data_IF_605973803349
#
_entry.id   IF_605973803349
#
_cell.length_a   1.000
_cell.length_b   1.000
_cell.length_c   1.000
_cell.angle_alpha   90.00
_cell.angle_beta   90.00
_cell.angle_gamma   90.00
#
_symmetry.space_group_name_H-M   'P 1'
#
loop_
_entity.id
_entity.type
_entity.pdbx_description
1 polymer ?
#
# COMPACT_ATOMS: atom_id res chain seq x y z
N UNK A 1 -1.01 11.68 -17.54
CA UNK A 1 -1.28 10.12 -16.98
C UNK A 1 -2.72 9.81 -16.91
N UNK A 2 -3.46 10.55 -15.92
CA UNK A 2 -4.87 10.80 -15.70
C UNK A 2 -5.99 10.86 -17.16
N UNK A 3 -5.65 11.98 -18.12
CA UNK A 3 -5.63 11.79 -18.91
C UNK A 3 -5.92 11.38 -20.06
N UNK A 4 -4.65 10.33 -20.36
CA UNK A 4 -4.36 9.33 -21.32
C UNK A 4 -5.36 7.83 -20.58
N UNK A 5 -5.56 7.99 -19.08
CA UNK A 5 -5.90 6.70 -18.36
C UNK A 5 -7.57 6.90 -18.94
N UNK A 6 -8.02 8.36 -18.85
CA UNK A 6 -9.29 8.73 -19.50
C UNK A 6 -9.35 8.10 -20.61
N UNK A 7 -8.72 8.46 -21.52
CA UNK A 7 -8.84 8.50 -23.13
C UNK A 7 -8.91 6.78 -23.26
N UNK A 8 -8.34 6.49 -23.05
CA UNK A 8 -7.95 4.61 -23.06
C UNK A 8 -9.03 3.64 -22.16
N UNK A 9 -9.75 4.41 -21.45
CA UNK A 9 -10.66 3.42 -20.31
C UNK A 9 -10.35 3.05 -19.49
N UNK A 10 -8.92 3.29 -18.71
CA UNK A 10 -8.18 2.65 -17.97
C UNK A 10 -8.56 3.81 -16.48
N UNK A 11 -8.51 2.64 -15.26
CA UNK A 11 -8.56 3.62 -14.41
C UNK A 11 -7.70 3.26 -12.83
N UNK A 12 -7.41 4.28 -12.57
CA UNK A 12 -6.30 4.83 -11.58
C UNK A 12 -6.61 4.79 -9.76
N UNK A 13 -5.32 4.38 -9.38
CA UNK A 13 -4.95 4.33 -8.08
C UNK A 13 -3.89 5.49 -8.25
N UNK A 14 -4.07 6.82 -7.34
CA UNK A 14 -3.05 7.53 -6.76
C UNK A 14 -2.39 6.71 -5.10
N UNK A 15 -1.47 6.45 -5.65
CA UNK A 15 -0.81 5.96 -4.22
C UNK A 15 0.83 7.15 -3.69
N UNK A 16 0.63 7.13 -2.41
CA UNK A 16 1.78 8.03 -1.96
C UNK A 16 2.42 6.95 -1.51
N UNK A 17 3.98 7.17 -2.30
CA UNK A 17 4.63 5.38 -2.62
C UNK A 17 6.00 6.18 -1.43
N UNK A 18 5.61 7.08 -0.75
CA UNK A 18 6.81 7.68 0.06
C UNK A 18 6.30 8.46 0.92
N UNK A 19 6.70 8.71 2.41
CA UNK A 19 6.79 9.80 3.26
C UNK A 19 7.67 10.56 3.78
N UNK A 20 8.10 11.73 4.27
CA UNK A 20 8.54 11.62 4.77
C UNK A 20 9.55 11.35 5.77
N UNK A 21 10.65 11.37 6.19
CA UNK A 21 11.70 10.48 6.93
C UNK A 21 11.49 8.73 6.51
N UNK A 22 11.02 8.48 5.30
CA UNK A 22 10.93 7.27 5.13
C UNK A 22 9.70 6.49 6.00
N UNK A 23 9.28 5.64 5.33
CA UNK A 23 7.74 4.54 6.15
C UNK A 23 8.53 3.08 6.19
N UNK A 24 9.56 2.70 5.48
CA UNK A 24 10.43 1.41 5.28
C UNK A 24 11.14 1.51 5.29
N UNK A 25 12.90 2.41 5.04
CA UNK A 25 13.83 2.24 4.78
C UNK A 25 14.05 1.83 3.31
N UNK A 26 13.19 1.44 2.69
CA UNK A 26 13.49 1.07 1.36
C UNK A 26 14.08 2.34 0.23
N UNK A 27 14.46 1.98 -0.64
CA UNK A 27 14.91 3.05 -1.85
C UNK A 27 13.77 3.43 -2.53
N UNK A 28 12.08 2.39 -2.54
CA UNK A 28 11.33 3.29 -2.91
C UNK A 28 10.35 3.79 -3.02
N UNK A 29 10.75 4.00 -1.86
CA UNK A 29 10.43 5.41 -0.66
C UNK A 29 11.17 6.97 -0.48
N UNK A 30 11.80 7.01 -1.28
CA UNK A 30 12.94 7.49 -2.11
C UNK A 30 13.87 7.92 -0.66
N UNK A 31 13.97 7.56 0.25
CA UNK A 31 14.88 7.74 1.23
C UNK A 31 15.01 6.51 2.30
N UNK A 32 16.55 5.38 1.76
CA UNK A 32 16.97 4.40 1.72
C UNK A 32 17.07 4.01 3.08
N UNK A 33 17.22 3.34 4.15
CA UNK A 33 17.53 2.96 5.12
C UNK A 33 17.61 4.22 6.49
N UNK A 34 16.19 4.70 6.33
CA UNK A 34 15.98 5.76 7.02
C UNK A 34 14.36 5.25 7.56
N UNK A 35 13.76 5.43 9.04
CA UNK A 35 12.84 4.79 9.65
C UNK A 35 12.28 6.14 10.75
N UNK A 36 12.03 6.82 9.89
CA UNK A 36 11.55 8.63 10.98
C UNK A 36 10.07 9.10 10.19
N UNK A 37 9.67 8.24 9.74
CA UNK A 37 7.87 8.23 9.28
C UNK A 37 7.45 9.25 10.49
N UNK A 38 7.69 8.31 11.59
CA UNK A 38 6.59 8.93 12.92
C UNK A 38 7.33 9.64 13.87
N UNK A 39 8.57 9.91 13.42
CA UNK A 39 9.07 11.23 14.36
C UNK A 39 8.84 12.63 13.89
N UNK A 40 8.91 13.10 14.83
CA UNK A 40 8.79 14.79 14.52
C UNK A 40 7.11 14.84 13.98
N UNK A 41 7.24 15.74 12.98
CA UNK A 41 5.97 16.17 12.45
C UNK A 41 6.05 15.41 10.34
N UNK A 42 7.05 14.48 10.56
CA UNK A 42 6.46 13.87 9.45
C UNK A 42 5.24 13.14 9.39
N UNK A 43 4.64 12.91 9.74
CA UNK A 43 3.47 11.86 9.68
C UNK A 43 2.39 13.15 9.51
N UNK A 44 2.71 13.80 10.28
CA UNK A 44 1.56 15.41 9.68
C UNK A 44 1.82 15.84 8.29
N UNK A 45 3.38 16.01 7.86
CA UNK A 45 3.23 16.51 6.51
C UNK A 45 2.97 15.58 5.64
N UNK A 46 2.79 14.46 5.66
CA UNK A 46 2.19 13.09 5.25
C UNK A 46 0.78 13.36 4.37
N UNK A 47 -0.14 13.51 6.24
CA UNK A 47 -1.18 13.74 5.88
C UNK A 47 -1.75 14.57 5.22
N UNK A 48 -0.71 16.27 5.61
CA UNK A 48 -1.05 17.73 4.70
C UNK A 48 -1.16 17.33 3.23
N UNK A 49 -0.18 15.91 2.75
CA UNK A 49 0.22 15.92 1.45
C UNK A 49 -0.95 15.03 0.79
N UNK A 50 -1.93 14.08 1.81
CA UNK A 50 -3.08 13.34 1.56
C UNK A 50 -3.98 14.06 1.23
N UNK A 51 -4.11 15.62 2.06
CA UNK A 51 -5.10 16.44 2.19
C UNK A 51 -4.86 16.89 0.89
N UNK A 52 -4.39 17.60 0.51
CA UNK A 52 -3.78 17.81 -1.15
C UNK A 52 -4.40 16.74 -2.16
N UNK A 53 -3.63 15.70 -1.79
CA UNK A 53 -4.14 14.73 -3.17
C UNK A 53 -5.60 14.49 -2.89
N UNK A 54 -6.26 14.56 -2.26
CA UNK A 54 -8.08 14.31 -1.72
C UNK A 54 -8.61 15.50 -2.76
N UNK A 55 -8.23 16.87 -1.90
CA UNK A 55 -8.89 17.54 -2.51
C UNK A 55 -8.66 17.71 -3.88
N UNK A 56 -7.51 17.46 -4.73
CA UNK A 56 -7.07 17.51 -6.10
C UNK A 56 -7.90 16.19 -7.02
N UNK A 57 -7.48 15.06 -6.18
CA UNK A 57 -7.92 14.26 -7.07
C UNK A 57 -9.00 13.13 -6.80
N UNK A 58 -9.49 13.40 -5.23
CA UNK A 58 -10.75 12.71 -4.76
C UNK A 58 -12.30 13.08 -4.90
N UNK A 59 -12.12 14.15 -5.73
CA UNK A 59 -13.39 14.94 -6.39
C UNK A 59 -13.83 14.47 -7.49
N UNK A 60 -15.21 15.06 -7.95
CA UNK A 60 -15.90 14.67 -9.10
C UNK A 60 -15.07 14.88 -9.94
N UNK A 61 -14.55 15.89 -10.38
CA UNK A 61 -13.39 16.20 -12.21
C UNK A 61 -12.36 14.51 -12.28
N UNK A 62 -11.80 13.90 -11.35
CA UNK A 62 -11.62 12.68 -11.43
C UNK A 62 -12.39 11.51 -11.02
N UNK A 63 -13.53 11.40 -10.18
CA UNK A 63 -14.78 10.30 -10.41
C UNK A 63 -14.78 9.26 -11.17
N UNK A 64 -14.59 9.58 -12.51
CA UNK A 64 -14.80 8.57 -13.50
C UNK A 64 -13.54 7.96 -13.60
N UNK A 65 -12.33 7.92 -13.54
CA UNK A 65 -11.00 7.57 -13.39
C UNK A 65 -10.38 7.14 -12.47
N UNK A 66 -10.11 7.85 -11.38
CA UNK A 66 -9.18 7.89 -10.19
C UNK A 66 -10.67 7.08 -8.99
N UNK A 67 -10.48 5.59 -8.98
CA UNK A 67 -10.89 4.62 -8.26
C UNK A 67 -10.79 4.15 -6.98
N UNK A 68 -9.33 4.67 -6.48
CA UNK A 68 -8.58 4.80 -5.17
C UNK A 68 -7.54 5.67 -5.11
N UNK A 69 -7.21 6.15 -3.73
CA UNK A 69 -6.47 6.75 -3.14
C UNK A 69 -5.72 6.02 -2.14
N UNK A 70 -4.46 5.60 -2.34
CA UNK A 70 -3.75 5.12 -1.10
C UNK A 70 -2.96 5.95 -0.20
N UNK A 71 -2.61 5.59 1.45
CA UNK A 71 -2.71 6.19 1.57
C UNK A 71 -1.32 6.33 1.64
N UNK A 72 -0.26 5.55 1.98
CA UNK A 72 1.04 5.20 2.18
C UNK A 72 1.42 3.82 1.67
N UNK A 73 1.82 3.46 1.06
CA UNK A 73 2.93 1.90 0.24
C UNK A 73 3.79 1.67 0.93
N UNK A 74 3.72 0.26 1.30
CA UNK A 74 3.96 -0.53 2.17
C UNK A 74 5.05 -0.24 3.39
N UNK A 75 4.47 0.89 4.42
CA UNK A 75 4.62 1.05 5.89
C UNK A 75 5.17 -0.32 6.85
N UNK A 76 6.69 -0.21 7.17
CA UNK A 76 7.09 -1.50 7.47
C UNK A 76 6.72 -1.68 9.31
N UNK A 77 5.20 -2.37 9.21
CA UNK A 77 4.78 -2.17 10.67
C UNK A 77 5.82 -2.88 11.70
N UNK A 78 6.58 -3.97 11.28
CA UNK A 78 7.73 -4.64 12.15
C UNK A 78 8.64 -3.57 12.80
N UNK A 79 8.68 -2.49 12.53
CA UNK A 79 9.60 -1.73 13.20
C UNK A 79 8.66 -0.30 13.28
N UNK A 80 7.70 0.07 12.70
CA UNK A 80 6.64 1.10 13.28
C UNK A 80 5.69 0.49 14.66
N UNK A 81 5.12 1.88 15.06
CA UNK A 81 4.04 1.73 16.19
C UNK A 81 2.96 1.64 15.27
N UNK A 82 2.28 0.74 15.56
CA UNK A 82 1.14 -0.35 14.62
C UNK A 82 -0.17 0.89 15.52
N UNK A 83 -0.27 1.36 16.49
CA UNK A 83 -0.89 2.09 16.94
C UNK A 83 -1.17 3.90 15.88
N UNK A 84 -0.34 4.46 16.23
CA UNK A 84 0.43 5.46 15.17
C UNK A 84 -0.13 5.39 14.38
N UNK A 85 0.15 4.23 13.48
CA UNK A 85 0.48 3.69 12.36
C UNK A 85 -1.57 4.04 11.42
N UNK A 86 -2.12 3.63 12.71
CA UNK A 86 -3.70 3.10 12.68
C UNK A 86 -4.19 4.38 13.00
N UNK A 87 -3.57 5.30 13.58
CA UNK A 87 -4.26 6.70 14.02
C UNK A 87 -4.16 7.41 12.64
N UNK A 88 -2.66 7.30 11.66
CA UNK A 88 -2.51 8.05 10.47
C UNK A 88 -3.57 7.72 9.41
N UNK A 89 -4.12 6.48 9.20
CA UNK A 89 -4.57 5.96 8.23
C UNK A 89 -6.52 6.42 8.82
N UNK A 90 -6.48 6.09 10.22
CA UNK A 90 -8.02 6.83 10.11
C UNK A 90 -8.02 8.82 9.85
N UNK A 91 -7.17 9.20 10.05
CA UNK A 91 -6.70 10.47 9.86
C UNK A 91 -6.66 10.87 7.97
N UNK A 92 -6.29 9.88 7.55
CA UNK A 92 -6.17 9.87 6.02
C UNK A 92 -7.53 9.67 5.81
N UNK A 93 -7.94 8.59 5.85
CA UNK A 93 -9.92 8.03 5.66
C UNK A 93 -10.55 9.00 6.30
N UNK A 94 -10.61 9.79 6.88
CA UNK A 94 -11.48 10.83 7.13
C UNK A 94 -10.77 12.30 6.42
N UNK A 95 -9.91 12.61 6.22
CA UNK A 95 -9.54 13.87 5.16
C UNK A 95 -9.92 13.24 3.65
N UNK A 96 -10.01 12.09 2.97
CA UNK A 96 -11.07 11.94 1.69
C UNK A 96 -12.21 12.22 1.77
N UNK A 97 -12.64 11.58 3.52
CA UNK A 97 -14.42 11.40 3.32
C UNK A 97 -14.81 13.00 3.51
N UNK A 98 -14.11 13.75 4.08
CA UNK A 98 -14.55 15.64 4.57
C UNK A 98 -14.89 16.65 3.17
N UNK A 99 -14.07 15.52 2.26
CA UNK A 99 -14.04 16.46 1.03
C UNK A 99 -15.04 15.87 0.38
N UNK A 100 -15.90 14.89 0.55
CA UNK A 100 -17.69 14.75 0.15
C UNK A 100 -17.09 13.66 -0.91
N UNK A 101 -15.62 13.07 -1.31
CA UNK A 101 -15.18 12.51 -1.71
C UNK A 101 -15.85 11.07 -0.84
N UNK A 102 -16.57 9.70 -2.37
CA UNK A 102 -16.73 8.27 -2.58
C UNK A 102 -15.50 7.28 -3.22
N UNK A 103 -14.26 8.02 -3.72
CA UNK A 103 -13.67 7.27 -3.91
C UNK A 103 -13.00 5.65 -2.52
N UNK A 104 -12.54 4.81 -3.07
CA UNK A 104 -12.20 4.18 -1.57
C UNK A 104 -10.64 4.65 -1.34
N UNK A 105 -10.96 4.13 -0.30
CA UNK A 105 -9.55 4.63 0.62
C UNK A 105 -8.66 2.87 0.71
N UNK A 106 -7.68 3.01 0.03
CA UNK A 106 -6.47 1.98 0.14
C UNK A 106 -5.81 2.02 0.72
N UNK A 107 -5.51 1.34 1.88
CA UNK A 107 -4.81 0.65 2.85
C UNK A 107 -3.78 -0.72 2.65
N UNK A 108 -1.98 -0.35 2.31
CA UNK A 108 -1.37 -1.59 2.40
C UNK A 108 -1.64 -1.89 4.00
N UNK A 109 -0.98 -3.82 3.66
CA UNK A 109 -1.24 -4.41 4.34
C UNK A 109 -0.16 -4.40 5.71
N UNK A 110 0.65 -3.49 5.55
CA UNK A 110 1.77 -3.35 6.59
C UNK A 110 2.38 -4.27 6.72
N UNK A 111 2.21 -5.41 5.86
CA UNK A 111 3.33 -6.55 6.13
C UNK A 111 2.89 -7.75 7.41
N UNK A 112 1.19 -7.25 7.88
CA UNK A 112 0.49 -7.71 8.69
C UNK A 112 0.13 -9.14 7.86
N UNK A 113 -0.56 -10.18 9.19
CA UNK A 113 -1.39 -11.07 8.93
C UNK A 113 -2.55 -11.21 8.11
N UNK A 114 -3.25 -11.77 7.22
CA UNK A 114 -4.24 -11.88 6.44
C UNK A 114 -5.52 -11.38 7.39
N UNK A 115 -5.46 -11.28 8.54
CA UNK A 115 -6.68 -11.67 9.40
C UNK A 115 -6.55 -9.94 10.39
N UNK A 116 -5.60 -9.16 9.93
CA UNK A 116 -5.13 -8.45 10.92
C UNK A 116 -6.37 -6.98 11.04
N UNK A 117 -6.77 -6.87 9.60
CA UNK A 117 -7.72 -5.68 9.50
C UNK A 117 -9.20 -6.14 9.50
N UNK A 118 -9.43 -7.63 9.96
CA UNK A 118 -10.86 -7.90 10.16
C UNK A 118 -11.67 -7.30 11.40
N UNK A 119 -10.96 -6.59 11.86
CA UNK A 119 -11.82 -5.87 13.32
C UNK A 119 -11.35 -4.41 13.02
N UNK A 120 -10.92 -3.54 11.83
CA UNK A 120 -10.77 -2.60 11.92
C UNK A 120 -11.67 -2.32 10.43
N UNK A 121 -11.82 -0.53 10.65
CA UNK A 121 -12.03 0.39 9.33
C UNK A 121 -14.02 -0.94 8.92
N UNK A 122 -14.50 -0.86 9.63
CA UNK A 122 -15.86 -1.54 9.43
C UNK A 122 -17.25 0.15 9.37
N UNK A 123 -18.27 -0.71 8.66
CA UNK A 123 -19.49 0.01 8.73
C UNK A 123 -19.92 0.11 9.90
N UNK A 124 -20.83 1.08 10.36
CA UNK A 124 -21.31 2.31 9.39
C UNK A 124 -20.23 3.69 9.42
N UNK A 125 -19.48 3.25 10.54
CA UNK A 125 -18.30 4.61 10.64
C UNK A 125 -17.20 4.46 9.47
N UNK A 126 -17.06 3.29 8.75
CA UNK A 126 -15.89 3.36 7.52
C UNK A 126 -16.40 2.73 6.09
N UNK A 127 -16.53 2.89 4.96
CA UNK A 127 -16.87 2.77 4.10
C UNK A 127 -15.87 2.63 2.85
N UNK A 128 -15.70 2.11 2.33
CA UNK A 128 -15.07 1.95 0.74
C UNK A 128 -13.68 2.26 1.05
N UNK A 129 -13.32 1.02 1.34
CA UNK A 129 -12.35 0.59 2.02
C UNK A 129 -11.42 -0.38 1.25
N UNK A 130 -10.08 -0.54 0.94
CA UNK A 130 -9.43 -1.81 0.12
C UNK A 130 -8.39 -1.90 0.87
N UNK A 131 -8.00 -3.08 1.29
CA UNK A 131 -6.70 -3.76 1.65
C UNK A 131 -5.85 -3.98 0.74
N UNK A 132 -4.19 -3.61 0.59
CA UNK A 132 -3.73 -3.82 -0.57
C UNK A 132 -2.20 -4.81 -0.07
N UNK A 133 -2.20 -6.00 -0.61
CA UNK A 133 -1.41 -7.33 -0.65
C UNK A 133 -0.50 -6.96 -1.58
N UNK A 134 0.99 -6.64 -1.08
CA UNK A 134 1.91 -7.13 -1.83
C UNK A 134 1.95 -8.52 -1.80
N UNK A 135 2.66 -9.48 -2.84
CA UNK A 135 3.49 -10.46 -3.00
C UNK A 135 4.54 -11.03 -3.88
N UNK A 136 5.59 -11.35 -2.94
CA UNK A 136 6.77 -11.79 -3.77
C UNK A 136 7.39 -13.13 -3.02
N UNK A 137 8.40 -13.66 -3.91
CA UNK A 137 8.77 -14.71 -3.11
C UNK A 137 10.20 -15.21 -2.95
N UNK A 138 10.94 -13.48 -3.78
CA UNK A 138 12.40 -13.41 -4.14
C UNK A 138 13.16 -12.79 -2.80
N UNK A 139 12.18 -12.38 -1.88
CA UNK A 139 13.37 -11.19 -0.77
C UNK A 139 13.89 -12.11 0.41
N UNK A 140 13.85 -13.23 0.51
CA UNK A 140 14.49 -14.16 1.53
C UNK A 140 15.33 -15.19 0.76
N UNK A 141 16.47 -15.98 1.86
CA UNK A 141 16.71 -17.17 0.93
C UNK A 141 15.93 -18.63 0.95
N UNK A 142 15.16 -18.11 1.85
CA UNK A 142 13.82 -19.30 2.12
C UNK A 142 13.21 -19.42 0.99
N UNK A 143 12.55 -18.46 0.71
CA UNK A 143 12.13 -18.49 -0.49
C UNK A 143 12.44 -18.70 -1.84
N UNK A 144 13.37 -18.13 -1.87
CA UNK A 144 14.27 -17.87 -3.44
C UNK A 144 14.91 -19.96 -3.47
N UNK A 145 14.62 -20.33 -2.49
CA UNK A 145 15.35 -22.42 -2.27
C UNK A 145 14.18 -22.69 -2.51
N UNK A 146 13.13 -22.50 -2.68
CA UNK A 146 11.64 -22.96 -3.23
C UNK A 146 11.65 -24.06 -4.36
N UNK A 147 11.15 -25.28 -4.82
CA UNK A 147 10.57 -25.90 -6.11
C UNK A 147 9.93 -24.13 -6.48
N UNK A 148 9.70 -25.05 -7.93
CA UNK A 148 8.92 -24.36 -8.74
C UNK A 148 6.75 -24.25 -8.32
N UNK A 149 6.79 -25.71 -7.67
CA UNK A 149 5.59 -26.46 -7.50
C UNK A 149 5.19 -26.15 -6.09
N UNK A 150 6.29 -25.73 -5.05
CA UNK A 150 6.33 -24.99 -3.91
C UNK A 150 5.55 -23.19 -3.98
N UNK A 151 6.52 -22.74 -5.15
CA UNK A 151 5.82 -21.02 -5.59
C UNK A 151 4.69 -21.52 -5.97
N UNK A 152 4.49 -22.09 -6.51
CA UNK A 152 2.92 -21.90 -6.89
C UNK A 152 1.99 -22.32 -5.56
N UNK A 153 2.62 -23.53 -4.75
CA UNK A 153 1.57 -23.61 -4.06
C UNK A 153 0.81 -22.31 -2.63
N UNK A 154 2.29 -22.04 -2.65
CA UNK A 154 1.99 -20.48 -1.82
C UNK A 154 1.57 -19.48 -2.80
N UNK A 155 1.64 -19.56 -4.04
CA UNK A 155 0.43 -18.07 -4.70
C UNK A 155 -0.98 -18.75 -4.43
N UNK A 156 -1.20 -19.81 -4.74
CA UNK A 156 -2.56 -20.56 -4.23
C UNK A 156 -3.23 -20.24 -3.07
N UNK A 157 -1.89 -20.33 -2.41
CA UNK A 157 -1.98 -20.27 -1.01
C UNK A 157 -2.88 -18.58 -0.73
N UNK A 158 -2.28 -17.80 -1.01
CA UNK A 158 -2.44 -16.40 -1.32
C UNK A 158 -4.21 -15.92 -2.00
N UNK A 159 -4.21 -16.69 -3.15
CA UNK A 159 -5.93 -16.11 -3.35
C UNK A 159 -6.89 -17.32 -2.07
N UNK A 160 -6.39 -18.57 -1.92
CA UNK A 160 -7.27 -19.25 -1.15
C UNK A 160 -7.79 -18.23 0.55
N UNK A 161 -6.26 -17.43 1.10
CA UNK A 161 -6.33 -16.72 2.08
C UNK A 161 -7.15 -15.28 1.88
N UNK A 162 -6.77 -14.48 0.79
CA UNK A 162 -8.04 -13.01 0.44
C UNK A 162 -9.32 -13.28 0.35
N UNK A 163 -9.82 -14.12 0.23
CA UNK A 163 -11.41 -15.29 0.42
C UNK A 163 -11.86 -15.15 1.17
N UNK A 164 -10.53 -14.97 2.71
CA UNK A 164 -11.22 -14.98 3.95
C UNK A 164 -11.54 -13.99 5.01
N UNK A 165 -10.80 -12.61 4.43
CA UNK A 165 -10.72 -11.38 4.59
C UNK A 165 -12.26 -10.66 4.65
N UNK A 166 -12.76 -9.40 5.23
CA UNK A 166 -13.69 -8.89 5.53
C UNK A 166 -14.01 -7.95 4.97
N UNK A 167 -12.75 -7.29 4.27
CA UNK A 167 -13.04 -6.09 3.44
C UNK A 167 -12.43 -6.45 2.23
N UNK A 168 -12.62 -5.64 0.83
CA UNK A 168 -12.08 -6.21 -0.11
C UNK A 168 -10.70 -5.33 -0.25
N UNK A 169 -10.00 -6.93 -0.82
CA UNK A 169 -8.84 -7.38 -1.10
C UNK A 169 -8.50 -6.93 -2.52
N UNK A 170 -6.87 -5.98 -2.71
CA UNK A 170 -6.43 -6.72 -4.24
C UNK A 170 -5.19 -6.71 -4.26
N UNK A 171 -4.32 -7.44 -4.82
CA UNK A 171 -2.81 -7.90 -4.95
C UNK A 171 -2.34 -6.86 -5.48
N UNK A 172 -1.75 -5.32 -4.89
CA UNK A 172 -1.15 -4.33 -5.72
C UNK A 172 0.05 -4.29 -6.29
N UNK A 173 0.58 -5.42 -6.25
CA UNK A 173 1.82 -5.76 -6.79
C UNK A 173 2.42 -7.33 -6.29
N UNK A 174 2.72 -7.92 -7.65
CA UNK A 174 3.60 -8.63 -7.65
C UNK A 174 4.25 -9.48 -8.76
N UNK A 175 5.04 -10.38 -9.20
CA UNK A 175 6.04 -10.18 -10.39
C UNK A 175 5.67 -11.72 -10.86
N UNK A 176 6.78 -11.29 -11.80
CA UNK A 176 7.09 -13.16 -12.58
C UNK A 176 8.62 -13.53 -12.07
N UNK A 177 9.05 -12.37 -11.31
CA UNK A 177 10.49 -12.60 -10.74
C UNK A 177 10.31 -14.30 -9.30
N UNK A 178 11.56 -15.20 -9.86
CA UNK A 178 11.65 -16.11 -9.09
C UNK A 178 12.95 -16.49 -8.96
N UNK A 179 13.59 -15.31 -9.10
CA UNK A 179 15.31 -14.80 -8.39
C UNK A 179 15.12 -13.00 -8.14
N UNK A 180 16.26 -12.81 -7.21
CA UNK A 180 16.55 -11.56 -7.13
C UNK A 180 17.47 -10.83 -7.98
N UNK A 181 18.09 -11.61 -9.03
CA UNK A 181 19.31 -11.27 -9.30
C UNK A 181 19.69 -10.17 -10.41
N UNK A 182 17.80 -9.74 -10.58
CA UNK A 182 17.75 -8.04 -11.43
C UNK A 182 19.11 -7.25 -10.69
N UNK A 183 19.76 -6.18 -11.25
CA UNK A 183 20.59 -5.36 -11.10
C UNK A 183 20.40 -4.53 -9.90
N UNK A 184 20.70 -4.47 -8.95
CA UNK A 184 19.89 -3.65 -7.81
C UNK A 184 18.46 -3.66 -7.73
N UNK A 185 17.65 -4.60 -7.49
CA UNK A 185 16.57 -4.99 -6.80
C UNK A 185 16.51 -4.57 -5.37
N UNK A 186 18.02 -5.24 -5.05
CA UNK A 186 18.12 -5.19 -3.76
C UNK A 186 19.04 -3.49 -3.03
N UNK A 187 18.79 -2.71 -3.67
CA UNK A 187 19.28 -1.53 -3.96
C UNK A 187 20.60 -1.36 -3.82
N UNK A 188 21.44 -0.08 -4.59
CA UNK A 188 22.34 -0.28 -4.90
C UNK A 188 23.31 -0.30 -4.27
N UNK A 189 24.70 -1.16 -3.98
CA UNK A 189 25.39 -1.07 -3.80
C UNK A 189 25.39 -2.91 -2.91
N UNK A 190 24.02 -3.23 -2.90
CA UNK A 190 23.66 -4.88 -2.67
C UNK A 190 23.70 -6.02 -3.82
N UNK A 191 24.25 -7.18 -3.35
CA UNK A 191 23.93 -8.35 -4.48
C UNK A 191 22.77 -8.74 -4.06
N UNK A 192 22.22 -10.12 -4.45
CA UNK A 192 21.60 -11.23 -4.49
C UNK A 192 22.21 -12.09 -2.90
#
# INVERSE_FOLDING_TARGET
>A
ALEWAKKYDIKVWIDLHGAPGSQNGFDNSGLRDSYEFQNGDNTQVALDVLQYISNKYGGSDYGDVVIGIELLNEPLGSVLDMGKLNDFWQQGYHNLRNTGSSQNVIIHDAFQTWDYFNDKFHTPDYWNVVIDHHHYQVFSPGELSRSVDEHVKVACEWGANSTKENHWNLCGEWSAAMTDCTKWLNGVGRGS
#
